data_IF_666999834895
#
_entry.id   IF_666999834895
#
_cell.length_a   1.000
_cell.length_b   1.000
_cell.length_c   1.000
_cell.angle_alpha   90.00
_cell.angle_beta   90.00
_cell.angle_gamma   90.00
#
_symmetry.space_group_name_H-M   'P 1'
#
loop_
_entity.id
_entity.type
_entity.pdbx_description
1 polymer ?
#
# COMPACT_ATOMS: atom_id res chain seq x y z
N UNK A 1 -11.92 -31.51 31.79
CA UNK A 1 -11.25 -30.58 30.80
C UNK A 1 -11.86 -29.39 30.09
N UNK A 2 -12.14 -28.50 31.17
CA UNK A 2 -12.87 -27.14 30.97
C UNK A 2 -11.87 -26.63 30.01
N UNK A 3 -12.46 -26.07 28.75
CA UNK A 3 -12.57 -24.96 27.23
C UNK A 3 -12.92 -23.92 28.58
N UNK A 4 -11.46 -23.01 28.70
CA UNK A 4 -11.34 -21.70 29.05
C UNK A 4 -11.91 -20.83 27.86
N UNK A 5 -12.92 -20.38 27.88
CA UNK A 5 -13.69 -19.28 26.66
C UNK A 5 -12.63 -18.37 26.89
N UNK A 6 -11.61 -18.06 26.06
CA UNK A 6 -10.96 -16.97 25.88
C UNK A 6 -11.51 -16.01 25.28
N UNK A 7 -12.10 -15.02 26.61
CA UNK A 7 -12.63 -13.57 26.34
C UNK A 7 -12.30 -12.81 24.93
N UNK A 8 -13.28 -12.14 24.32
CA UNK A 8 -12.43 -11.52 23.11
C UNK A 8 -11.37 -10.27 23.54
N UNK A 9 -10.04 -10.54 22.89
CA UNK A 9 -9.09 -9.55 23.85
C UNK A 9 -9.71 -7.72 23.59
N UNK A 10 -9.74 -7.57 23.06
CA UNK A 10 -10.32 -6.03 22.49
C UNK A 10 -8.89 -5.01 22.48
N UNK A 11 -8.64 -5.36 21.19
CA UNK A 11 -7.77 -5.23 20.16
C UNK A 11 -6.96 -4.42 20.31
N UNK A 12 -8.08 -3.36 20.35
CA UNK A 12 -8.05 -1.45 20.68
C UNK A 12 -7.19 -1.19 19.66
N UNK A 13 -6.29 -0.40 20.50
CA UNK A 13 -4.40 0.04 19.86
C UNK A 13 -3.80 -0.75 19.11
N UNK A 14 -3.49 -1.36 20.12
CA UNK A 14 -2.04 -2.56 19.93
C UNK A 14 -2.98 -3.41 18.62
N UNK A 15 -4.05 -3.81 18.65
CA UNK A 15 -4.26 -4.78 17.36
C UNK A 15 -4.02 -3.44 16.01
N UNK A 16 -4.69 -2.65 16.60
CA UNK A 16 -4.19 -1.36 14.89
C UNK A 16 -2.87 -1.45 14.41
N UNK A 17 -2.04 -1.31 15.58
CA UNK A 17 -0.66 -0.92 15.48
C UNK A 17 0.12 -2.50 15.00
N UNK A 18 -0.58 -3.61 15.25
CA UNK A 18 0.17 -4.74 15.16
C UNK A 18 0.00 -5.14 13.47
N UNK A 19 -1.52 -4.62 13.34
CA UNK A 19 -1.87 -5.03 11.66
C UNK A 19 -1.06 -3.83 11.18
N UNK A 20 -0.90 -2.46 11.27
CA UNK A 20 -0.04 -1.84 10.52
C UNK A 20 1.52 -2.34 10.70
N UNK A 21 2.05 -2.77 11.28
CA UNK A 21 3.38 -3.48 11.48
C UNK A 21 3.56 -4.76 10.05
N UNK A 22 2.40 -5.32 10.23
CA UNK A 22 2.17 -6.47 9.35
C UNK A 22 2.06 -5.98 7.88
N UNK A 23 0.92 -5.05 7.97
CA UNK A 23 0.78 -4.48 6.40
C UNK A 23 2.52 -3.51 5.88
N UNK A 24 3.51 -3.33 6.79
CA UNK A 24 4.27 -2.62 6.52
C UNK A 24 5.34 -3.50 5.88
N UNK A 25 5.49 -4.78 6.69
CA UNK A 25 6.51 -6.13 6.50
C UNK A 25 5.82 -6.56 5.32
N UNK A 26 4.88 -6.82 4.58
CA UNK A 26 4.39 -6.93 3.17
C UNK A 26 4.47 -5.64 2.06
N UNK A 27 4.74 -5.03 2.58
CA UNK A 27 4.57 -3.44 1.61
C UNK A 27 6.62 -3.63 1.50
N UNK A 28 6.97 -4.23 2.28
CA UNK A 28 8.91 -4.58 2.26
C UNK A 28 9.12 -5.98 1.19
N UNK A 29 8.29 -6.38 2.12
CA UNK A 29 8.43 -8.33 0.71
C UNK A 29 8.28 -7.70 -0.44
N UNK A 30 7.32 -6.83 -0.74
CA UNK A 30 6.71 -6.73 -2.21
C UNK A 30 7.87 -6.09 -2.93
N UNK A 31 8.35 -4.68 -1.91
CA UNK A 31 9.57 -4.10 -2.55
C UNK A 31 11.06 -4.94 -3.08
N UNK A 32 11.40 -6.40 -2.18
CA UNK A 32 12.36 -7.45 -1.83
C UNK A 32 12.32 -7.51 -3.32
N UNK A 33 10.83 -8.28 -3.65
CA UNK A 33 10.49 -9.19 -4.65
C UNK A 33 11.11 -8.28 -6.27
N UNK A 34 10.15 -7.14 -6.36
CA UNK A 34 10.38 -6.00 -7.32
C UNK A 34 12.15 -5.80 -7.73
N UNK A 35 12.83 -5.29 -6.54
CA UNK A 35 13.85 -5.70 -6.60
C UNK A 35 14.99 -7.22 -7.30
N UNK A 36 14.54 -8.10 -6.44
CA UNK A 36 15.32 -9.30 -6.74
C UNK A 36 15.24 -9.96 -8.71
N UNK A 37 13.64 -9.25 -8.95
CA UNK A 37 13.62 -9.63 -10.45
C UNK A 37 14.14 -8.00 -11.31
N UNK A 38 14.11 -7.31 -11.22
CA UNK A 38 15.17 -6.30 -11.69
C UNK A 38 16.51 -6.39 -11.53
N UNK A 39 17.20 -6.97 -10.60
CA UNK A 39 18.30 -7.59 -10.64
C UNK A 39 18.38 -8.80 -11.09
N UNK A 40 17.70 -9.57 -11.51
CA UNK A 40 17.88 -10.98 -12.25
C UNK A 40 17.77 -10.98 -13.93
N UNK A 41 17.40 -9.53 -14.45
CA UNK A 41 17.26 -9.49 -15.60
C UNK A 41 18.69 -8.61 -15.57
N UNK A 42 19.24 -7.32 -14.66
CA UNK A 42 20.52 -6.82 -14.56
C UNK A 42 20.89 -7.04 -13.43
N UNK A 43 21.77 -7.78 -13.15
CA UNK A 43 23.14 -7.83 -11.66
C UNK A 43 23.65 -7.09 -11.65
N UNK A 44 23.73 -6.23 -10.57
CA UNK A 44 24.03 -4.95 -9.97
C UNK A 44 24.86 -5.50 -8.88
N UNK A 45 26.21 -5.34 -8.34
CA UNK A 45 26.33 -5.59 -6.85
C UNK A 45 25.53 -4.77 -5.84
N UNK A 46 25.72 -3.41 -6.28
CA UNK A 46 24.70 -2.53 -5.47
C UNK A 46 23.60 -2.84 -5.37
N UNK A 47 22.79 -3.46 -6.14
CA UNK A 47 21.35 -4.04 -5.92
C UNK A 47 21.13 -5.50 -5.20
N UNK A 48 22.37 -5.77 -5.25
CA UNK A 48 22.55 -7.07 -4.87
C UNK A 48 22.55 -6.88 -2.99
N UNK A 49 23.57 -5.77 -2.17
CA UNK A 49 23.88 -5.50 -1.45
C UNK A 49 21.89 -4.66 -0.77
N UNK A 50 21.54 -4.32 -1.67
CA UNK A 50 20.56 -3.42 -1.26
C UNK A 50 19.14 -4.68 -0.86
N UNK A 51 19.51 -5.55 -1.97
CA UNK A 51 18.43 -6.52 -1.09
C UNK A 51 18.62 -7.12 0.15
N UNK A 52 19.76 -7.94 0.37
CA UNK A 52 20.13 -8.53 1.27
C UNK A 52 19.96 -7.37 2.40
N UNK A 53 20.57 -5.87 2.68
CA UNK A 53 20.27 -5.20 3.61
C UNK A 53 18.63 -5.11 3.76
N UNK A 54 18.01 -5.55 2.54
CA UNK A 54 16.31 -5.38 2.72
C UNK A 54 15.93 -6.38 3.50
N UNK A 55 16.17 -7.71 3.19
CA UNK A 55 16.11 -9.00 3.79
C UNK A 55 16.94 -9.14 5.54
N UNK A 56 17.93 -8.30 5.52
CA UNK A 56 18.32 -8.27 7.00
C UNK A 56 16.98 -8.03 7.80
N UNK A 57 16.64 -6.91 7.58
CA UNK A 57 15.99 -5.73 8.14
C UNK A 57 14.70 -6.45 7.82
N UNK A 58 13.53 -7.36 7.16
CA UNK A 58 12.75 -7.56 7.38
C UNK A 58 12.52 -8.86 8.27
N UNK A 59 13.74 -9.50 7.86
CA UNK A 59 13.61 -11.00 8.35
C UNK A 59 13.24 -10.10 10.39
N UNK A 60 13.84 -9.36 10.58
CA UNK A 60 13.81 -8.83 12.15
C UNK A 60 13.09 -8.34 12.46
N UNK A 61 12.11 -7.69 11.79
CA UNK A 61 10.89 -6.86 12.12
C UNK A 61 9.84 -7.72 11.52
N UNK A 62 9.94 -9.52 10.64
CA UNK A 62 9.31 -10.52 10.70
C UNK A 62 9.11 -11.17 11.96
N UNK A 63 10.36 -11.41 12.41
CA UNK A 63 10.52 -12.40 13.79
C UNK A 63 9.47 -11.88 14.96
N UNK A 64 10.16 -9.96 15.20
CA UNK A 64 8.95 -9.30 15.95
C UNK A 64 7.82 -8.85 15.95
N UNK A 65 7.46 -9.30 14.58
CA UNK A 65 5.70 -9.73 14.41
C UNK A 65 5.10 -10.59 14.77
N UNK A 66 6.17 -12.00 14.35
CA UNK A 66 5.30 -12.86 14.79
C UNK A 66 5.28 -13.48 16.28
N UNK A 67 6.39 -13.21 17.15
CA UNK A 67 6.46 -13.03 18.61
C UNK A 67 4.99 -12.38 18.90
N UNK A 68 4.39 -11.29 18.46
CA UNK A 68 3.14 -10.68 18.89
C UNK A 68 1.78 -11.61 17.85
N UNK A 69 2.62 -11.86 17.19
CA UNK A 69 1.19 -13.07 16.07
C UNK A 69 0.66 -13.65 17.03
N UNK A 70 1.23 -14.46 17.94
CA UNK A 70 0.93 -15.56 19.11
C UNK A 70 -0.18 -15.24 19.91
N UNK A 71 -0.11 -13.60 20.24
CA UNK A 71 -1.10 -13.11 21.68
C UNK A 71 -2.47 -12.52 20.18
N UNK A 72 -2.15 -12.20 19.59
CA UNK A 72 -2.87 -11.27 18.27
C UNK A 72 -3.77 -12.17 17.61
N UNK A 73 -3.29 -13.09 17.20
CA UNK A 73 -3.64 -14.13 15.79
C UNK A 73 -3.44 -15.96 16.25
N UNK A 74 -3.58 -16.22 18.08
CA UNK A 74 -3.42 -17.44 18.44
C UNK A 74 -3.70 -18.95 17.38
N UNK A 75 -4.96 -18.46 16.27
CA UNK A 75 -5.39 -19.39 15.53
C UNK A 75 -4.92 -19.74 14.40
N UNK A 76 -3.96 -18.71 13.97
CA UNK A 76 -3.34 -18.38 12.71
C UNK A 76 -1.92 -19.02 12.59
N UNK A 77 -1.09 -19.42 13.67
CA UNK A 77 0.28 -20.05 13.70
C UNK A 77 0.01 -21.27 12.86
N UNK A 78 -1.46 -21.84 12.96
CA UNK A 78 -1.67 -23.77 12.81
C UNK A 78 -1.63 -23.70 11.20
N UNK A 79 -1.90 -22.81 10.85
CA UNK A 79 -2.20 -22.18 9.13
C UNK A 79 -0.96 -21.73 8.27
N UNK A 80 -0.08 -21.37 9.23
CA UNK A 80 0.87 -20.47 8.60
C UNK A 80 2.33 -21.19 8.02
N UNK A 81 2.59 -21.39 7.36
CA UNK A 81 4.21 -22.23 7.20
C UNK A 81 5.36 -21.24 7.52
N UNK A 82 6.06 -21.51 8.24
CA UNK A 82 7.44 -20.89 8.34
C UNK A 82 8.44 -20.96 6.93
N UNK A 83 8.44 -20.57 6.09
CA UNK A 83 10.06 -20.34 4.88
C UNK A 83 11.03 -20.09 5.64
N UNK A 84 12.15 -20.49 4.78
CA UNK A 84 13.71 -20.45 5.55
C UNK A 84 13.78 -19.02 5.24
N UNK A 85 15.06 -18.53 6.38
CA UNK A 85 15.78 -17.23 6.53
C UNK A 85 16.15 -16.46 4.80
N UNK A 86 16.55 -17.22 4.18
CA UNK A 86 16.26 -16.13 2.55
C UNK A 86 15.56 -15.84 1.72
N UNK A 87 14.17 -16.39 2.16
CA UNK A 87 12.90 -16.09 1.51
C UNK A 87 11.79 -15.50 2.22
N UNK A 88 12.41 -14.62 3.15
CA UNK A 88 11.11 -13.59 3.83
C UNK A 88 10.19 -12.57 2.97
N UNK A 89 10.40 -12.55 1.39
CA UNK A 89 9.42 -11.91 0.45
C UNK A 89 8.56 -13.13 0.01
N UNK A 90 8.78 -14.42 0.75
CA UNK A 90 7.77 -15.28 0.27
C UNK A 90 6.88 -15.69 1.07
N UNK A 91 7.27 -15.55 2.38
CA UNK A 91 6.83 -15.69 3.49
C UNK A 91 5.27 -15.15 3.84
N UNK A 92 4.24 -15.84 3.84
CA UNK A 92 2.50 -15.43 3.88
C UNK A 92 2.78 -15.18 5.47
N UNK A 93 2.31 -13.60 5.77
CA UNK A 93 1.87 -13.24 7.15
C UNK A 93 1.14 -13.52 7.69
N UNK A 94 -0.15 -14.09 7.05
CA UNK A 94 -1.27 -14.52 7.75
C UNK A 94 -2.37 -13.17 8.38
N UNK A 95 -2.23 -12.07 7.41
CA UNK A 95 -3.06 -11.11 7.28
C UNK A 95 -4.46 -11.57 6.94
N UNK A 96 -5.69 -10.92 7.49
CA UNK A 96 -6.85 -10.68 7.68
C UNK A 96 -7.30 -11.26 6.15
N UNK A 97 -6.44 -10.12 5.29
CA UNK A 97 -6.89 -10.10 4.25
C UNK A 97 -6.44 -11.30 3.14
N UNK A 98 -5.74 -11.93 3.73
CA UNK A 98 -5.42 -13.36 2.80
C UNK A 98 -6.47 -14.51 3.06
N UNK A 99 -7.14 -14.77 4.06
CA UNK A 99 -8.47 -15.33 4.26
C UNK A 99 -9.31 -14.76 3.95
N UNK A 100 -10.23 -15.84 3.25
CA UNK A 100 -12.00 -15.74 2.85
C UNK A 100 -12.57 -15.39 4.03
N UNK A 101 -13.37 -14.72 3.84
CA UNK A 101 -14.67 -14.12 5.17
C UNK A 101 -14.78 -15.81 6.03
N UNK A 102 -15.45 -16.54 5.82
CA UNK A 102 -15.37 -17.84 6.60
C UNK A 102 -14.21 -18.62 7.79
N UNK A 103 -13.03 -18.32 6.83
CA UNK A 103 -11.72 -18.45 7.62
C UNK A 103 -11.58 -17.36 8.40
N UNK A 104 -11.66 -15.96 8.33
CA UNK A 104 -11.65 -15.14 9.32
C UNK A 104 -13.00 -15.25 10.37
N UNK A 105 -13.77 -16.11 10.09
CA UNK A 105 -14.51 -16.11 11.21
C UNK A 105 -13.97 -17.36 12.03
N UNK A 106 -13.87 -18.62 11.49
CA UNK A 106 -13.48 -19.91 12.05
C UNK A 106 -11.73 -19.56 12.72
N UNK A 107 -11.21 -18.56 12.34
CA UNK A 107 -9.61 -18.16 13.23
C UNK A 107 -9.84 -16.68 13.98
N UNK A 108 -10.71 -16.77 14.22
CA UNK A 108 -11.33 -15.18 15.32
C UNK A 108 -10.62 -13.71 14.61
N UNK A 109 -10.35 -13.84 13.39
CA UNK A 109 -10.06 -12.91 12.64
C UNK A 109 -10.94 -11.21 12.42
N UNK A 110 -11.96 -11.21 12.85
CA UNK A 110 -13.01 -10.41 12.60
C UNK A 110 -12.72 -9.21 12.96
N UNK A 111 -12.34 -8.90 14.34
CA UNK A 111 -11.98 -6.88 15.03
C UNK A 111 -10.63 -6.95 14.39
N UNK A 112 -9.42 -7.91 13.90
CA UNK A 112 -8.43 -7.41 13.20
C UNK A 112 -9.01 -7.51 11.65
N UNK A 113 -9.68 -7.46 11.00
CA UNK A 113 -9.93 -7.62 9.62
C UNK A 113 -10.50 -6.45 9.82
N UNK A 114 -11.45 -6.00 10.81
CA UNK A 114 -11.79 -4.22 10.51
C UNK A 114 -10.68 -3.29 10.49
N UNK A 115 -10.04 -3.81 11.58
CA UNK A 115 -9.10 -2.45 11.77
C UNK A 115 -7.89 -2.32 10.16
N UNK A 116 -7.50 -3.78 9.89
CA UNK A 116 -7.20 -3.67 8.43
C UNK A 116 -7.83 -2.96 7.76
N UNK A 117 -8.76 -2.78 7.26
CA UNK A 117 -9.75 -2.41 6.35
C UNK A 117 -10.02 -1.08 6.62
N UNK A 118 -9.84 -0.50 7.76
CA UNK A 118 -9.72 0.92 8.20
C UNK A 118 -8.80 1.31 7.46
N UNK A 119 -7.50 0.90 8.19
CA UNK A 119 -5.93 1.37 7.68
C UNK A 119 -5.41 1.11 5.85
N UNK A 120 -6.46 -0.09 5.51
CA UNK A 120 -5.83 0.06 3.94
C UNK A 120 -7.13 0.84 3.48
N UNK A 121 -8.02 0.97 3.73
CA UNK A 121 -9.10 2.33 3.14
C UNK A 121 -7.97 3.72 3.07
N UNK A 122 -7.45 4.24 4.59
CA UNK A 122 -6.79 5.10 4.62
C UNK A 122 -5.28 5.23 3.64
N UNK A 123 -5.04 4.24 3.81
CA UNK A 123 -3.99 3.98 3.55
C UNK A 123 -3.99 4.26 1.35
N UNK A 124 -5.02 3.78 0.82
CA UNK A 124 -5.53 3.58 -0.54
C UNK A 124 -5.90 5.31 -0.71
N UNK A 125 -6.29 5.78 -0.01
CA UNK A 125 -7.02 7.30 -0.14
C UNK A 125 -5.72 8.26 0.30
N UNK A 126 -4.57 7.97 1.19
CA UNK A 126 -3.67 8.84 0.86
C UNK A 126 -2.42 8.50 -0.50
N UNK A 127 -2.36 7.27 -1.01
CA UNK A 127 -1.69 7.13 -2.50
C UNK A 127 -2.64 7.69 -3.26
N UNK A 128 -3.97 7.38 -3.35
CA UNK A 128 -4.65 8.19 -4.41
C UNK A 128 -4.23 9.75 -4.34
N UNK A 129 -4.33 10.51 -2.96
CA UNK A 129 -4.08 11.83 -2.96
C UNK A 129 -2.35 12.13 -3.54
N UNK A 130 -1.60 11.21 -3.33
CA UNK A 130 -0.04 11.05 -3.69
C UNK A 130 -0.17 11.00 -5.61
N UNK A 131 -1.08 10.04 -6.38
CA UNK A 131 -1.00 10.13 -7.64
C UNK A 131 -1.30 11.48 -8.33
N UNK A 132 -2.58 12.35 -7.28
CA UNK A 132 -2.80 13.79 -7.97
C UNK A 132 -2.11 14.52 -7.57
N UNK A 133 -1.30 14.64 -6.20
CA UNK A 133 -0.26 15.53 -6.29
C UNK A 133 0.96 15.73 -7.34
N UNK A 134 1.80 14.42 -7.75
CA UNK A 134 2.51 13.83 -8.82
C UNK A 134 2.36 14.44 -10.05
N UNK A 135 0.33 14.02 -10.37
CA UNK A 135 -0.30 14.11 -11.72
C UNK A 135 -0.14 16.07 -11.83
N UNK A 136 -0.23 16.65 -11.09
CA UNK A 136 -0.22 18.55 -10.62
C UNK A 136 1.16 18.81 -11.07
N UNK A 137 2.25 17.99 -10.13
CA UNK A 137 3.47 18.76 -10.82
C UNK A 137 4.16 18.40 -11.76
N UNK A 138 3.84 17.27 -12.54
CA UNK A 138 4.08 17.11 -13.97
C UNK A 138 3.33 17.79 -14.90
N UNK A 139 2.43 18.28 -14.24
CA UNK A 139 1.72 19.19 -15.51
C UNK A 139 2.30 20.71 -15.25
N UNK A 140 2.67 20.97 -14.23
CA UNK A 140 3.66 22.20 -13.86
C UNK A 140 4.51 22.41 -14.99
N UNK A 141 5.66 21.29 -14.58
CA UNK A 141 6.69 20.80 -15.27
C UNK A 141 6.68 21.07 -16.42
N UNK A 142 5.63 20.49 -17.07
CA UNK A 142 5.17 20.73 -18.76
C UNK A 142 4.87 22.00 -18.86
N UNK A 143 4.32 23.22 -18.10
CA UNK A 143 4.16 24.31 -18.66
C UNK A 143 5.23 25.59 -18.86
N UNK A 144 6.10 24.91 -17.66
CA UNK A 144 7.47 26.05 -17.41
C UNK A 144 8.44 25.80 -18.70
N UNK A 145 7.48 25.33 -19.90
CA UNK A 145 8.47 24.67 -20.78
C UNK A 145 8.84 25.36 -21.92
N UNK A 146 8.60 27.22 -22.18
CA UNK A 146 9.14 27.51 -23.25
C UNK A 146 10.65 28.76 -23.33
N UNK A 147 10.18 29.49 -21.92
CA UNK A 147 11.29 30.44 -21.96
C UNK A 147 12.63 30.62 -20.81
N UNK A 148 13.33 29.17 -20.27
CA UNK A 148 14.16 29.08 -19.50
C UNK A 148 15.33 28.15 -19.20
N UNK A 149 14.97 26.91 -20.40
CA UNK A 149 16.19 25.88 -20.58
C UNK A 149 17.02 26.40 -22.07
N UNK A 150 17.97 27.38 -21.86
CA UNK A 150 18.56 27.60 -22.67
C UNK A 150 19.94 26.99 -23.03
N UNK A 151 20.16 25.67 -22.01
CA UNK A 151 21.08 24.60 -22.38
C UNK A 151 21.00 23.14 -22.38
N UNK A 152 21.94 22.48 -22.91
CA UNK A 152 21.37 21.03 -23.01
C UNK A 152 21.61 20.04 -21.70
N UNK A 153 22.34 20.86 -20.58
CA UNK A 153 22.92 20.15 -19.32
C UNK A 153 21.80 20.74 -18.70
N UNK A 154 20.42 21.91 -18.89
CA UNK A 154 19.67 22.10 -18.37
C UNK A 154 18.28 21.22 -18.39
N UNK A 155 18.80 20.53 -19.58
CA UNK A 155 17.29 20.02 -20.33
C UNK A 155 17.50 19.02 -19.46
N UNK A 156 18.27 18.36 -19.71
CA UNK A 156 19.11 16.92 -19.77
C UNK A 156 18.44 16.61 -17.62
N UNK A 157 18.81 17.99 -16.92
CA UNK A 157 18.55 17.57 -15.45
C UNK A 157 16.75 17.61 -15.52
N UNK A 158 15.70 18.53 -16.12
CA UNK A 158 14.43 18.72 -15.98
C UNK A 158 13.67 16.93 -16.66
N UNK A 159 14.73 16.45 -17.74
CA UNK A 159 13.92 14.99 -17.81
C UNK A 159 14.44 14.13 -17.02
N UNK A 160 15.69 14.42 -16.68
CA UNK A 160 15.70 13.36 -14.66
C UNK A 160 15.02 14.03 -13.99
N UNK A 161 14.37 15.02 -13.66
CA UNK A 161 13.23 15.36 -12.18
C UNK A 161 12.10 14.79 -13.08
N UNK A 162 11.50 14.89 -14.27
CA UNK A 162 10.40 14.09 -14.37
C UNK A 162 10.13 12.86 -13.95
N UNK A 163 11.88 11.94 -14.93
CA UNK A 163 11.15 10.88 -14.69
C UNK A 163 11.37 10.32 -13.37
N UNK A 164 12.16 10.71 -12.55
CA UNK A 164 11.63 11.02 -11.16
C UNK A 164 10.49 10.82 -10.14
N UNK A 165 9.90 11.80 -10.58
CA UNK A 165 8.36 12.36 -10.51
C UNK A 165 7.71 11.16 -11.37
N UNK A 166 7.49 10.48 -12.20
CA UNK A 166 7.11 9.68 -12.67
C UNK A 166 7.11 8.37 -12.06
N UNK A 167 8.25 7.83 -11.64
CA UNK A 167 8.66 6.67 -11.17
C UNK A 167 8.05 6.97 -9.60
N UNK A 168 7.84 8.61 -9.19
CA UNK A 168 6.97 8.26 -7.68
C UNK A 168 5.95 8.22 -7.90
N UNK A 169 4.68 8.48 -8.88
CA UNK A 169 3.92 8.36 -9.58
C UNK A 169 3.34 6.86 -9.11
N UNK A 170 4.25 6.50 -10.41
CA UNK A 170 4.18 4.43 -10.75
C UNK A 170 4.02 3.90 -9.18
N UNK A 171 5.39 4.17 -8.06
CA UNK A 171 5.04 4.08 -6.89
C UNK A 171 3.59 4.03 -5.96
N UNK A 172 3.16 4.66 -6.24
CA UNK A 172 1.59 5.23 -5.61
C UNK A 172 0.75 4.49 -6.25
N UNK A 173 0.81 4.61 -7.65
CA UNK A 173 -0.22 3.35 -8.54
C UNK A 173 -0.50 1.88 -7.87
N UNK A 174 0.82 1.91 -7.75
CA UNK A 174 1.13 0.12 -7.09
C UNK A 174 0.56 0.20 -5.92
N UNK A 175 1.16 1.24 -4.91
CA UNK A 175 0.62 0.69 -3.52
C UNK A 175 -0.86 0.92 -3.41
N UNK A 176 -1.37 1.74 -4.16
CA UNK A 176 -3.10 2.04 -4.31
C UNK A 176 -3.94 0.88 -5.04
N UNK A 177 -3.64 -0.04 -5.54
CA UNK A 177 -3.67 -1.19 -6.46
C UNK A 177 -3.29 -2.29 -5.82
N UNK A 178 -2.33 -2.46 -4.87
CA UNK A 178 -1.74 -3.06 -4.26
C UNK A 178 -3.07 -3.50 -2.66
N UNK A 179 -3.64 -1.99 -2.00
CA UNK A 179 -4.19 -1.60 -1.27
C UNK A 179 -5.79 -2.24 -1.70
N UNK A 180 -6.22 -1.52 -2.73
CA UNK A 180 -7.26 -2.05 -3.45
C UNK A 180 -7.68 -3.50 -3.52
N UNK A 181 -6.63 -4.39 -3.73
CA UNK A 181 -6.53 -5.56 -4.15
C UNK A 181 -7.24 -6.59 -2.55
N UNK A 182 -6.60 -6.09 -1.77
CA UNK A 182 -6.79 -6.11 -0.65
C UNK A 182 -8.02 -6.31 0.37
N UNK A 183 -8.74 -4.73 -0.05
CA UNK A 183 -10.03 -4.31 0.19
C UNK A 183 -11.15 -5.20 -0.33
N UNK A 184 -10.77 -5.53 -1.61
CA UNK A 184 -11.77 -6.27 -1.94
C UNK A 184 -11.70 -7.69 -1.43
N UNK A 185 -10.73 -8.20 -0.91
CA UNK A 185 -10.74 -8.94 -0.30
C UNK A 185 -11.29 -9.40 1.12
N UNK A 186 -11.37 -8.09 2.10
CA UNK A 186 -11.68 -7.87 2.95
C UNK A 186 -13.51 -7.64 2.89
N UNK A 187 -13.85 -6.75 2.19
CA UNK A 187 -15.29 -6.59 1.85
C UNK A 187 -15.95 -7.14 0.73
N UNK A 188 -17.14 -7.50 0.79
CA UNK A 188 -18.14 -8.03 0.20
C UNK A 188 -18.65 -7.04 -0.72
N UNK A 189 -19.01 -5.46 -0.16
CA UNK A 189 -19.22 -4.69 -0.75
C UNK A 189 -18.26 -3.86 -1.87
N UNK A 190 -18.91 -3.56 -3.14
CA UNK A 190 -17.68 -3.02 -4.15
C UNK A 190 -16.90 -1.33 -3.23
N UNK A 191 -15.59 -1.66 -2.87
CA UNK A 191 -15.03 -0.54 -2.15
C UNK A 191 -15.40 0.50 -3.76
N UNK A 192 -15.60 1.78 -2.70
CA UNK A 192 -15.28 3.55 -4.12
C UNK A 192 -13.71 3.19 -3.56
N UNK A 193 -12.81 2.65 -4.49
CA UNK A 193 -12.01 2.58 -4.90
C UNK A 193 -11.79 2.36 -6.36
N UNK A 194 -11.69 3.11 -7.48
CA UNK A 194 -12.15 3.03 -8.47
C UNK A 194 -10.12 2.23 -9.47
N UNK A 195 -9.85 1.37 -10.12
CA UNK A 195 -8.90 1.62 -10.08
C UNK A 195 -7.78 2.31 -11.19
N UNK A 196 -6.84 3.05 -10.19
CA UNK A 196 -6.25 3.76 -11.30
C UNK A 196 -4.70 3.12 -12.03
N UNK A 197 -4.94 3.84 -13.37
CA UNK A 197 -4.17 3.27 -14.05
C UNK A 197 -2.70 5.07 -14.34
N UNK A 198 -1.97 4.27 -15.03
CA UNK A 198 -1.04 5.28 -15.64
C UNK A 198 -1.22 6.61 -16.04
N UNK A 199 -2.29 6.72 -16.74
CA UNK A 199 -2.98 7.76 -17.65
C UNK A 199 -3.55 8.80 -16.80
N UNK A 200 -3.55 8.48 -15.14
CA UNK A 200 -4.21 9.65 -13.98
C UNK A 200 -3.33 10.16 -13.90
N UNK A 201 -1.56 10.02 -14.39
CA UNK A 201 -0.19 11.26 -14.24
C UNK A 201 -0.45 11.46 -15.36
N UNK A 202 -0.94 11.42 -16.31
CA UNK A 202 -0.87 12.16 -18.01
C UNK A 202 -2.29 13.15 -17.80
N UNK A 203 -3.19 12.61 -17.38
CA UNK A 203 -4.40 13.67 -17.55
C UNK A 203 -4.23 15.30 -17.77
N UNK A 204 -4.54 15.83 -18.69
CA UNK A 204 -4.43 16.64 -19.96
C UNK A 204 -6.32 17.43 -18.75
N UNK A 205 -5.36 18.88 -18.67
CA UNK A 205 -6.66 20.00 -17.66
C UNK A 205 -8.24 19.49 -17.86
N UNK A 206 -8.75 18.89 -17.14
CA UNK A 206 -10.20 18.69 -16.85
C UNK A 206 -11.16 19.86 -17.67
N UNK A 207 -11.83 19.55 -18.66
CA UNK A 207 -12.00 20.36 -19.84
C UNK A 207 -13.48 21.23 -18.80
N UNK A 208 -13.19 22.34 -18.62
CA UNK A 208 -14.91 23.03 -18.15
C UNK A 208 -15.77 22.42 -17.42
N UNK A 209 -16.35 21.88 -18.32
CA UNK A 209 -17.35 20.59 -18.40
C UNK A 209 -17.46 19.59 -17.48
N UNK A 210 -15.86 19.16 -17.05
CA UNK A 210 -16.16 18.01 -16.44
C UNK A 210 -15.79 18.75 -14.74
N UNK A 211 -15.22 20.23 -14.67
CA UNK A 211 -15.39 20.70 -13.64
C UNK A 211 -16.47 21.10 -12.78
N UNK A 212 -17.28 21.68 -13.79
CA UNK A 212 -18.97 21.68 -13.42
C UNK A 212 -19.21 20.34 -12.92
N UNK A 213 -18.91 19.19 -13.63
CA UNK A 213 -19.62 18.24 -13.36
C UNK A 213 -19.31 17.62 -11.67
N UNK A 214 -18.17 17.83 -11.37
CA UNK A 214 -17.22 17.75 -10.03
C UNK A 214 -18.10 18.18 -9.08
N UNK A 215 -18.29 19.99 -9.31
CA UNK A 215 -18.64 20.95 -8.25
C UNK A 215 -19.91 20.39 -8.15
N UNK A 216 -21.55 20.37 -9.39
CA UNK A 216 -22.52 19.03 -8.93
C UNK A 216 -22.24 18.01 -7.55
N UNK A 217 -21.17 17.44 -7.93
CA UNK A 217 -21.39 15.88 -7.02
C UNK A 217 -20.92 16.21 -5.85
N UNK A 218 -20.36 17.48 -5.34
CA UNK A 218 -19.90 17.99 -4.22
C UNK A 218 -20.85 18.86 -3.52
N UNK A 219 -21.61 19.26 -4.41
CA UNK A 219 -22.97 19.90 -4.11
C UNK A 219 -23.93 19.21 -3.41
N UNK A 220 -24.33 17.81 -4.23
CA UNK A 220 -24.83 16.84 -3.85
C UNK A 220 -24.58 16.09 -2.26
N UNK A 221 -23.32 16.01 -2.34
CA UNK A 221 -23.15 14.96 -1.26
C UNK A 221 -23.56 15.75 0.02
N UNK A 222 -24.51 14.61 1.13
CA UNK A 222 -24.89 15.50 2.25
C UNK A 222 -22.73 15.50 3.03
N UNK A 223 -23.54 16.85 3.58
CA UNK A 223 -22.15 17.92 4.42
C UNK A 223 -22.45 16.79 5.81
N UNK A 224 -21.51 15.96 5.37
CA UNK A 224 -20.40 15.59 6.87
C UNK A 224 -19.59 16.34 7.22
N UNK A 225 -20.08 17.49 7.48
CA UNK A 225 -19.56 18.73 8.18
C UNK A 225 -18.45 18.13 8.88
N UNK A 226 -17.44 18.41 9.41
CA UNK A 226 -16.72 18.92 10.82
C UNK A 226 -16.67 18.31 12.12
N UNK A 227 -15.82 17.11 12.11
CA UNK A 227 -15.06 17.34 13.82
C UNK A 227 -14.15 16.50 13.57
N UNK A 228 -13.26 16.96 14.18
CA UNK A 228 -12.00 16.68 15.40
C UNK A 228 -11.51 15.35 14.64
#
# INVERSE_FOLDING_TARGET
MTATAMLPVDIGVPGVIFTLKGIRIQGTQAAIRQLVLLNAEQPRPATQHKIQHLRTRATADLASWRAQQSVFMPLVGQVVHQVGPHDVEHQVLGLPSEFSQAQRESLDLLALARHELALRQRMAWNCGKGVKHVALRLQQSSRTRVTQDSGPHQHARRMQEISREQERGDRYIEKYMAMRAALLKLTTATPDFPPITRAALTRRKTSPAERAAGSAAYAQAPIFSLFL
#
